data_IF_561966791453
#
_entry.id   IF_561966791453
#
_cell.length_a   1.000
_cell.length_b   1.000
_cell.length_c   1.000
_cell.angle_alpha   90.00
_cell.angle_beta   90.00
_cell.angle_gamma   90.00
#
_symmetry.space_group_name_H-M   'P 1'
#
loop_
_entity.id
_entity.type
_entity.pdbx_description
1 polymer ?
#
# COMPACT_ATOMS: atom_id res chain seq x y z
N UNK A 1 -4.80 11.72 -5.11
CA UNK A 1 -3.06 12.03 -5.25
C UNK A 1 -3.03 10.24 -4.54
N UNK A 2 -1.77 10.38 -5.21
CA UNK A 2 -1.26 8.74 -4.55
C UNK A 2 0.10 9.04 -4.02
N UNK A 3 0.03 8.66 -3.14
CA UNK A 3 1.07 8.94 -2.17
C UNK A 3 2.03 7.40 -2.32
N UNK A 4 3.44 7.95 -2.77
CA UNK A 4 4.56 6.81 -2.18
C UNK A 4 5.71 7.65 -2.12
N UNK A 5 7.02 6.51 -2.03
CA UNK A 5 8.19 6.88 -1.23
C UNK A 5 9.11 6.53 -2.20
N UNK A 6 10.29 7.09 -2.45
CA UNK A 6 11.94 6.71 -3.14
C UNK A 6 12.37 5.69 -2.78
N UNK A 7 11.94 4.72 -1.68
CA UNK A 7 13.13 3.84 -1.14
C UNK A 7 13.07 2.63 -2.17
N UNK A 8 12.84 2.63 -3.22
CA UNK A 8 12.57 1.42 -3.88
C UNK A 8 13.51 1.67 -5.47
N UNK A 9 14.25 1.19 -5.81
CA UNK A 9 15.41 1.32 -7.30
C UNK A 9 14.80 0.26 -7.83
N UNK A 10 13.71 -0.27 -7.85
CA UNK A 10 13.07 -1.12 -8.73
C UNK A 10 11.71 -0.97 -9.52
N UNK A 11 11.55 -2.23 -10.49
CA UNK A 11 10.30 -1.94 -11.44
C UNK A 11 9.19 -1.87 -10.53
N UNK A 12 8.72 -2.32 -9.44
CA UNK A 12 7.82 -1.37 -8.89
C UNK A 12 7.47 -0.01 -8.93
N UNK A 13 8.40 1.11 -9.48
CA UNK A 13 8.23 2.16 -9.71
C UNK A 13 7.04 2.40 -11.15
N UNK A 14 7.06 1.69 -12.20
CA UNK A 14 6.13 1.19 -13.26
C UNK A 14 4.87 0.73 -12.70
N UNK A 15 4.37 0.04 -12.07
CA UNK A 15 3.16 -0.16 -11.91
C UNK A 15 2.93 0.91 -11.03
N UNK A 16 3.49 1.58 -9.90
CA UNK A 16 3.07 2.57 -9.50
C UNK A 16 2.33 3.53 -10.11
N UNK A 17 3.16 4.03 -11.02
CA UNK A 17 3.08 5.50 -11.81
C UNK A 17 2.40 5.85 -13.02
N UNK A 18 2.53 4.36 -13.96
CA UNK A 18 1.93 3.87 -15.00
C UNK A 18 0.02 4.07 -14.64
N UNK A 19 -0.64 3.64 -13.93
CA UNK A 19 -2.18 3.75 -13.59
C UNK A 19 -2.32 5.36 -13.51
N UNK A 20 -1.16 5.68 -12.26
CA UNK A 20 -1.90 7.33 -12.44
C UNK A 20 -1.40 8.26 -13.33
N UNK A 21 -0.35 8.31 -13.73
CA UNK A 21 -0.34 8.17 -15.42
C UNK A 21 -1.61 8.52 -16.74
N UNK A 22 -2.45 7.29 -16.33
CA UNK A 22 -3.39 6.60 -17.09
C UNK A 22 -4.46 7.49 -16.63
N UNK A 23 -4.81 7.53 -15.31
CA UNK A 23 -5.73 8.21 -14.97
C UNK A 23 -5.24 10.01 -14.80
N UNK A 24 -4.36 10.08 -14.80
CA UNK A 24 -3.64 11.76 -14.58
C UNK A 24 -4.28 12.17 -13.25
N UNK A 25 -3.63 10.84 -11.85
CA UNK A 25 -3.28 11.28 -10.84
C UNK A 25 -2.47 11.99 -10.52
N UNK A 26 -2.29 12.72 -9.27
CA UNK A 26 -0.98 13.24 -8.94
C UNK A 26 -0.19 12.09 -8.08
N UNK A 27 1.18 11.69 -8.01
CA UNK A 27 2.34 11.20 -7.32
C UNK A 27 3.09 12.17 -6.49
N UNK A 28 2.99 11.95 -5.28
CA UNK A 28 4.36 11.93 -4.30
C UNK A 28 4.92 11.14 -3.74
N UNK A 29 6.24 11.65 -4.51
CA UNK A 29 7.19 10.43 -3.87
C UNK A 29 8.28 11.11 -2.80
N UNK A 30 7.65 10.57 -1.53
CA UNK A 30 8.68 11.08 -0.22
C UNK A 30 10.03 10.64 0.09
N UNK A 31 10.96 10.47 0.73
CA UNK A 31 12.08 10.10 1.34
C UNK A 31 11.62 8.85 2.37
N UNK A 32 11.65 7.91 1.83
CA UNK A 32 11.19 6.88 3.56
C UNK A 32 11.75 7.30 4.77
N UNK A 33 13.22 7.70 4.67
CA UNK A 33 13.74 8.22 6.12
C UNK A 33 13.23 9.33 6.91
N UNK A 34 12.24 10.28 6.17
CA UNK A 34 11.67 11.35 6.58
C UNK A 34 10.19 11.21 7.20
N UNK A 35 9.91 10.42 8.02
CA UNK A 35 8.62 10.05 8.28
C UNK A 35 7.71 11.64 8.86
N UNK A 36 8.62 12.43 9.87
CA UNK A 36 7.58 13.62 9.48
C UNK A 36 7.41 14.14 8.30
N UNK A 37 8.16 14.50 7.28
CA UNK A 37 7.61 14.97 6.09
C UNK A 37 6.74 14.10 5.81
N UNK A 38 6.63 12.45 5.55
CA UNK A 38 5.72 12.08 4.97
C UNK A 38 4.54 12.36 5.85
N UNK A 39 4.26 12.23 7.34
CA UNK A 39 3.16 12.78 7.69
C UNK A 39 2.54 14.24 7.31
N UNK A 40 3.44 15.22 7.36
CA UNK A 40 3.33 16.32 6.85
C UNK A 40 2.52 16.64 5.52
N UNK A 41 3.12 15.58 4.52
CA UNK A 41 2.67 15.91 3.51
C UNK A 41 1.05 14.86 2.79
N UNK A 42 0.96 14.02 3.93
CA UNK A 42 -0.37 13.13 4.28
C UNK A 42 -1.56 14.32 4.58
N UNK A 43 -1.41 14.85 5.39
CA UNK A 43 -1.82 16.03 6.22
C UNK A 43 -2.39 17.07 5.18
N UNK A 44 -1.46 17.39 4.36
CA UNK A 44 -1.45 18.99 3.32
C UNK A 44 -2.05 18.82 2.01
N UNK A 45 -2.12 17.26 1.65
CA UNK A 45 -2.09 16.95 0.68
C UNK A 45 -3.57 16.01 0.46
N UNK A 46 -3.89 15.56 1.34
CA UNK A 46 -4.83 15.09 1.44
C UNK A 46 -5.10 13.76 0.70
N UNK A 47 -4.41 12.48 0.45
CA UNK A 47 -4.15 11.11 -0.54
C UNK A 47 -5.55 10.29 -0.27
N UNK A 48 -5.31 9.94 -1.38
CA UNK A 48 -6.49 8.97 -1.97
C UNK A 48 -6.34 7.68 -1.44
N UNK A 49 -5.18 7.74 -1.54
CA UNK A 49 -4.19 6.10 -2.09
C UNK A 49 -3.19 6.24 -1.19
N UNK A 50 -2.78 5.22 -0.46
CA UNK A 50 -1.17 5.45 0.27
C UNK A 50 -0.47 3.58 0.11
N UNK A 51 0.27 4.03 -0.79
CA UNK A 51 0.89 2.62 -0.86
C UNK A 51 2.22 2.32 -0.44
N UNK A 52 2.46 1.26 0.04
CA UNK A 52 4.27 1.30 1.10
C UNK A 52 4.35 -0.36 1.28
N UNK A 53 5.65 -0.53 1.46
CA UNK A 53 6.20 -1.40 1.83
C UNK A 53 5.94 -1.50 3.51
N UNK A 54 5.67 -2.63 4.32
CA UNK A 54 5.55 -2.82 5.79
C UNK A 54 6.42 -2.17 6.81
N UNK A 55 7.52 -1.81 6.07
CA UNK A 55 8.07 -1.58 7.07
C UNK A 55 8.21 0.04 7.52
N UNK A 56 7.95 0.98 5.81
CA UNK A 56 7.50 2.16 6.11
C UNK A 56 5.94 2.47 7.02
N UNK A 57 5.26 1.54 6.63
CA UNK A 57 4.32 1.65 7.26
C UNK A 57 4.16 1.62 8.76
N UNK A 58 5.12 0.74 9.45
CA UNK A 58 5.68 0.85 11.15
C UNK A 58 6.37 1.97 11.33
N UNK A 59 7.06 2.03 10.14
CA UNK A 59 7.66 3.36 11.03
C UNK A 59 7.12 4.47 11.04
N UNK A 60 5.77 4.95 10.07
CA UNK A 60 4.82 5.94 10.62
C UNK A 60 4.05 6.05 11.34
N UNK A 61 3.38 4.70 11.91
CA UNK A 61 2.59 4.38 12.64
C UNK A 61 3.11 4.52 13.82
N UNK A 62 4.52 4.33 14.66
CA UNK A 62 5.39 4.39 15.35
C UNK A 62 5.67 5.62 15.59
N UNK A 63 5.78 6.95 14.66
CA UNK A 63 6.34 8.37 14.61
C UNK A 63 4.98 8.81 15.26
N UNK A 64 5.49 9.49 16.55
CA UNK A 64 4.31 10.04 17.39
C UNK A 64 3.26 11.51 16.65
N UNK A 65 4.24 11.78 15.68
CA UNK A 65 3.42 12.77 14.75
C UNK A 65 2.00 11.97 14.21
N UNK A 66 1.88 11.04 13.70
CA UNK A 66 1.21 10.18 12.56
C UNK A 66 -0.18 10.68 14.03
N UNK A 67 -0.41 10.51 15.16
CA UNK A 67 -1.56 10.95 15.91
C UNK A 67 -1.87 12.50 15.71
N UNK A 68 -0.93 13.06 15.11
CA UNK A 68 -1.60 14.37 14.43
C UNK A 68 -2.14 14.21 12.96
N UNK A 69 -2.06 13.54 12.55
CA UNK A 69 -3.13 12.98 11.29
C UNK A 69 -4.79 13.40 11.67
N UNK A 70 -5.37 14.47 11.49
CA UNK A 70 -6.36 14.27 11.39
C UNK A 70 -7.80 13.38 10.70
N UNK A 71 -8.47 12.75 11.57
CA UNK A 71 -9.69 11.70 11.35
C UNK A 71 -9.86 11.92 9.97
N UNK A 72 -10.34 12.57 9.65
CA UNK A 72 -10.82 13.64 7.82
C UNK A 72 -10.01 13.32 7.20
N UNK A 73 -8.54 13.30 7.28
CA UNK A 73 -7.52 12.68 6.12
C UNK A 73 -7.33 11.17 6.00
N UNK A 74 -7.70 10.59 6.87
CA UNK A 74 -7.53 9.47 7.11
C UNK A 74 -8.61 8.57 6.91
N UNK A 75 -9.94 9.32 6.52
CA UNK A 75 -11.75 8.68 6.07
C UNK A 75 -10.97 9.21 4.75
N UNK A 76 -10.27 10.08 4.30
CA UNK A 76 -10.48 9.78 2.96
C UNK A 76 -9.69 9.33 2.01
N UNK A 77 -8.59 8.59 2.74
CA UNK A 77 -7.78 7.69 2.16
C UNK A 77 -8.67 6.89 1.87
N UNK A 78 -9.03 6.02 0.70
CA UNK A 78 -9.64 4.81 0.69
C UNK A 78 -9.04 3.75 -0.02
N UNK A 79 -7.56 3.66 0.08
CA UNK A 79 -7.27 2.54 -0.28
C UNK A 79 -5.50 2.98 0.18
N UNK A 80 -5.12 1.86 0.64
CA UNK A 80 -3.85 1.43 1.63
C UNK A 80 -3.50 -0.03 1.00
N UNK A 81 -1.97 0.09 0.28
CA UNK A 81 -1.59 -1.18 -0.12
C UNK A 81 -0.14 -1.04 0.16
N UNK A 82 0.10 -2.34 0.30
CA UNK A 82 1.68 -2.85 1.01
C UNK A 82 1.77 -4.23 0.13
N UNK A 83 3.21 -4.12 0.10
CA UNK A 83 3.57 -5.49 -1.16
C UNK A 83 5.15 -5.31 -0.39
N UNK A 84 5.60 -6.62 -1.15
CA UNK A 84 7.16 -6.47 -1.21
C UNK A 84 7.76 -7.46 -0.06
N UNK A 85 6.92 -7.60 1.62
CA UNK A 85 7.49 -8.48 2.06
C UNK A 85 5.89 -8.63 3.05
N UNK A 86 5.88 -9.55 3.75
CA UNK A 86 4.48 -9.89 4.22
C UNK A 86 4.66 -9.17 5.56
N UNK A 87 2.91 -8.70 5.82
CA UNK A 87 2.91 -7.57 7.28
C UNK A 87 2.91 -8.51 8.09
N UNK A 88 3.03 -7.93 9.56
CA UNK A 88 3.13 -8.67 10.68
C UNK A 88 1.80 -8.63 10.70
N UNK A 89 1.02 -9.84 11.10
CA UNK A 89 -0.75 -10.00 11.66
C UNK A 89 -1.13 -8.93 12.74
N UNK A 90 0.42 -8.95 13.96
CA UNK A 90 -0.62 -8.08 15.03
C UNK A 90 -0.31 -6.83 14.56
N UNK A 91 0.45 -6.26 13.89
CA UNK A 91 0.54 -4.73 13.56
C UNK A 91 -0.45 -4.51 12.68
N UNK A 92 -0.88 -5.29 11.50
CA UNK A 92 -2.04 -5.11 10.54
C UNK A 92 -3.35 -4.44 11.91
N UNK A 93 -3.47 -5.44 13.19
CA UNK A 93 -4.36 -4.52 13.63
C UNK A 93 -4.45 -3.20 14.25
N UNK A 94 -3.57 -3.48 14.77
CA UNK A 94 -3.19 -1.72 15.66
C UNK A 94 -3.16 -0.83 14.48
N UNK A 95 -2.66 -1.06 13.05
CA UNK A 95 -1.89 -0.23 12.11
C UNK A 95 -4.19 0.19 11.74
N UNK A 96 -5.03 -0.78 11.44
CA UNK A 96 -6.04 -1.05 11.57
C UNK A 96 -6.82 0.40 12.22
N UNK A 97 -6.32 -0.33 13.63
CA UNK A 97 -7.07 0.85 14.22
C UNK A 97 -6.94 2.66 14.61
N UNK A 98 -5.79 1.96 14.13
CA UNK A 98 -4.86 3.92 14.76
C UNK A 98 -4.75 4.66 12.72
N UNK A 99 -5.18 4.39 12.15
CA UNK A 99 -5.49 4.52 10.52
C UNK A 99 -6.60 4.54 9.67
N UNK A 100 -7.54 4.08 10.48
CA UNK A 100 -8.88 3.52 10.19
C UNK A 100 -9.13 2.76 8.54
N UNK A 101 -8.32 1.48 9.05
CA UNK A 101 -7.92 0.82 7.63
C UNK A 101 -8.70 -0.35 7.70
N UNK A 102 -9.62 -0.38 8.77
CA UNK A 102 -10.30 -1.98 8.83
C UNK A 102 -11.40 -2.34 7.42
N UNK A 103 -11.26 -1.63 6.23
CA UNK A 103 -11.85 -2.62 4.86
C UNK A 103 -11.44 -1.76 3.78
N UNK A 104 -10.17 -1.02 4.34
CA UNK A 104 -9.07 -0.18 3.29
C UNK A 104 -8.14 -0.95 2.67
N UNK A 105 -7.53 -2.16 3.93
CA UNK A 105 -6.06 -2.48 3.65
C UNK A 105 -5.84 -3.66 2.16
N UNK A 106 -4.97 -3.63 1.52
CA UNK A 106 -4.76 -4.52 0.47
C UNK A 106 -3.18 -4.52 0.65
N UNK A 107 -3.17 -6.16 0.68
CA UNK A 107 -1.83 -6.98 0.39
C UNK A 107 -1.28 -7.12 -0.72
N UNK A 108 -0.36 -6.62 -1.07
CA UNK A 108 -0.46 -7.58 -2.76
C UNK A 108 1.24 -8.56 -2.76
N UNK A 109 1.05 -9.44 -3.04
CA UNK A 109 2.48 -10.07 -3.46
C UNK A 109 2.69 -10.26 -4.68
N UNK A 110 3.82 -10.23 -5.27
CA UNK A 110 4.66 -10.10 -6.58
C UNK A 110 5.65 -10.54 -6.75
N UNK A 111 6.35 -10.90 -7.84
CA UNK A 111 7.99 -11.38 -8.06
C UNK A 111 7.90 -11.07 -8.83
N UNK A 112 9.62 -10.27 -9.33
CA UNK A 112 9.80 -9.79 -10.47
C UNK A 112 9.66 -10.46 -12.07
N UNK A 113 9.92 -11.75 -11.96
CA UNK A 113 10.11 -12.78 -12.42
C UNK A 113 8.36 -13.13 -13.17
N UNK A 114 7.31 -12.71 -12.63
CA UNK A 114 5.87 -13.00 -13.17
C UNK A 114 5.18 -11.90 -13.15
N UNK A 115 5.00 -10.84 -13.51
CA UNK A 115 4.17 -9.34 -13.92
C UNK A 115 3.90 -8.57 -12.79
N UNK A 116 5.27 -8.55 -11.93
CA UNK A 116 5.16 -7.41 -10.55
C UNK A 116 3.95 -7.66 -9.62
N UNK A 117 2.78 -7.96 -10.13
CA UNK A 117 1.91 -8.68 -8.58
C UNK A 117 1.19 -9.90 -9.09
N UNK A 118 1.02 -11.16 -8.53
CA UNK A 118 0.97 -12.41 -8.59
C UNK A 118 -0.40 -12.63 -7.66
N UNK A 119 -0.61 -12.17 -6.46
CA UNK A 119 -1.61 -12.23 -5.69
C UNK A 119 -2.24 -11.32 -4.76
N UNK A 120 -3.52 -10.52 -5.03
CA UNK A 120 -3.67 -9.89 -3.71
C UNK A 120 -4.82 -10.31 -2.94
N UNK A 121 -4.87 -9.96 -1.23
CA UNK A 121 -6.12 -9.78 -0.62
C UNK A 121 -7.25 -9.23 -1.28
N UNK A 122 -8.52 -9.95 -0.68
CA UNK A 122 -9.95 -9.41 -1.37
C UNK A 122 -9.93 -8.12 -1.14
N UNK A 123 -10.34 -6.87 -1.89
CA UNK A 123 -10.78 -5.73 -1.58
C UNK A 123 -11.91 -5.69 -0.85
N UNK A 124 -12.76 -6.42 -0.92
CA UNK A 124 -13.58 -6.94 0.23
C UNK A 124 -14.71 -8.33 0.47
N UNK A 125 -15.06 -8.46 2.29
CA UNK A 125 -15.04 -9.64 2.59
C UNK A 125 -14.11 -10.02 3.42
N UNK A 126 -14.59 -11.35 3.86
CA UNK A 126 -13.35 -11.91 5.28
C UNK A 126 -11.87 -11.96 4.46
N UNK A 127 -10.87 -11.10 5.13
CA UNK A 127 -9.91 -11.23 4.97
C UNK A 127 -8.89 -12.14 5.87
N UNK A 128 -8.40 -13.04 5.48
CA UNK A 128 -7.16 -14.02 5.95
C UNK A 128 -6.21 -13.34 6.53
N UNK A 129 -5.98 -12.80 7.56
CA UNK A 129 -4.69 -12.37 8.14
C UNK A 129 -3.83 -13.39 8.25
N UNK A 130 -2.59 -13.08 7.16
CA UNK A 130 -1.06 -13.72 6.87
C UNK A 130 -1.59 -14.86 5.57
N UNK A 131 -2.38 -14.45 4.74
CA UNK A 131 -2.13 -14.93 3.56
C UNK A 131 -1.54 -14.25 2.07
N UNK A 132 -1.36 -14.46 1.23
CA UNK A 132 -0.82 -13.77 -0.06
C UNK A 132 -2.28 -13.61 -0.73
N UNK A 133 -3.26 -14.01 -0.29
CA UNK A 133 -4.67 -13.59 -1.03
C UNK A 133 -4.54 -14.26 -2.34
N UNK A 134 -5.62 -14.35 -3.37
CA UNK A 134 -6.07 -14.48 -4.32
C UNK A 134 -5.63 -14.20 -5.80
N UNK A 135 -5.07 -15.42 -6.21
CA UNK A 135 -4.25 -15.32 -7.60
C UNK A 135 -4.93 -13.61 -8.35
N UNK A 136 -4.17 -12.77 -8.74
CA UNK A 136 -4.93 -11.83 -9.84
C UNK A 136 -4.68 -12.16 -11.40
N UNK A 137 -6.09 -12.52 -11.93
CA UNK A 137 -5.70 -12.65 -13.28
C UNK A 137 -4.97 -11.67 -14.25
N UNK A 138 -3.41 -11.44 -13.95
CA UNK A 138 -3.04 -10.82 -14.89
C UNK A 138 -2.05 -11.76 -16.53
N UNK A 139 -1.85 -13.20 -15.76
CA UNK A 139 -1.74 -14.13 -16.89
C UNK A 139 -2.66 -15.15 -17.23
N UNK A 140 -3.12 -15.36 -17.98
CA UNK A 140 -3.84 -16.42 -18.93
C UNK A 140 -3.25 -17.37 -18.08
N UNK A 141 -3.88 -18.19 -17.99
CA UNK A 141 -3.42 -19.83 -17.32
C UNK A 141 -2.61 -20.69 -18.29
N UNK A 142 -1.12 -20.58 -17.95
CA UNK A 142 -0.57 -21.47 -19.13
C UNK A 142 -1.18 -22.78 -18.06
N UNK A 143 -2.40 -23.55 -18.70
CA UNK A 143 -2.97 -25.05 -18.21
C UNK A 143 -1.20 -25.78 -18.85
N UNK A 144 -0.50 -26.24 -17.98
CA UNK A 144 0.33 -27.04 -17.94
C UNK A 144 -0.04 -28.79 -18.22
N UNK A 145 -1.00 -29.39 -19.43
CA UNK A 145 -1.26 -30.74 -19.23
C UNK A 145 -0.39 -31.66 -19.08
N UNK A 146 -0.50 -32.45 -17.71
CA UNK A 146 0.30 -33.93 -18.09
C UNK A 146 -0.06 -34.72 -17.71
#
# INVERSE_FOLDING_TARGET
>A
LFFMNDSIYDESRVLDTYPVIVIGAQILIGNPRDTDHIIKEIIDKKPTSFGNVPTLFLMVQNNPMSKKIPPEVLDNISLYVSGAAPFPPEAIREFAKQFHTENKFVEVYGMTETAIIVTANPMYGEKKIGTVGLPINICAPITITG
#
